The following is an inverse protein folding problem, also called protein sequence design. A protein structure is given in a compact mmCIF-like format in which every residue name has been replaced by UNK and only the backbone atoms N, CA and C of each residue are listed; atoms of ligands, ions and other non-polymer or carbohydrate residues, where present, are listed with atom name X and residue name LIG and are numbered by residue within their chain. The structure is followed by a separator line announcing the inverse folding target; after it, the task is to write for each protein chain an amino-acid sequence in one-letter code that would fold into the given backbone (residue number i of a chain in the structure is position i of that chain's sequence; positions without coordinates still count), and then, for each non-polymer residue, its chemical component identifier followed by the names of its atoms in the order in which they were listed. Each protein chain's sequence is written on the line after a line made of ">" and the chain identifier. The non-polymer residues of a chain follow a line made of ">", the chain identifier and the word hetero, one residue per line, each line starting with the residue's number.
data_IF_430328734175
#
_entry.id   IF_430328734175
#
_cell.length_a   1.000
_cell.length_b   1.000
_cell.length_c   1.000
_cell.angle_alpha   90.00
_cell.angle_beta   90.00
_cell.angle_gamma   90.00
#
_symmetry.space_group_name_H-M   'P 1'
#
loop_
_entity.id
_entity.type
_entity.pdbx_description
1 polymer ?
#
# COMPACT_ATOMS: atom_id res chain seq x y z
N UNK A 1 10.15 -0.89 21.55
CA UNK A 1 8.71 -0.33 20.58
C UNK A 1 9.16 -1.16 19.31
N UNK A 2 8.72 -2.09 18.87
CA UNK A 2 9.19 -2.77 17.65
C UNK A 2 8.22 -2.32 16.29
N UNK A 3 9.13 -2.17 15.30
CA UNK A 3 8.90 -1.56 13.70
C UNK A 3 8.76 -2.59 12.86
N UNK A 4 7.69 -3.15 11.85
CA UNK A 4 7.91 -4.42 11.16
C UNK A 4 7.20 -3.92 9.95
N UNK A 5 7.58 -3.62 8.67
CA UNK A 5 7.14 -3.80 7.60
C UNK A 5 6.69 -5.44 7.06
N UNK A 6 5.24 -5.49 6.22
CA UNK A 6 5.16 -6.53 5.69
C UNK A 6 4.63 -6.28 4.55
N UNK A 7 5.41 -7.02 3.15
CA UNK A 7 5.52 -6.62 1.90
C UNK A 7 5.71 -7.56 0.70
N UNK A 8 4.92 -7.55 -0.07
CA UNK A 8 4.48 -8.75 -0.71
C UNK A 8 6.25 -8.21 -1.58
N UNK A 9 6.88 -9.22 -2.32
CA UNK A 9 8.31 -9.40 -2.29
C UNK A 9 7.75 -9.57 -4.16
N UNK A 10 7.08 -9.72 -5.06
CA UNK A 10 6.57 -9.73 -6.13
C UNK A 10 5.68 -9.28 -6.67
N UNK A 11 4.42 -9.39 -7.04
CA UNK A 11 3.23 -8.77 -8.16
C UNK A 11 1.72 -8.43 -6.75
N UNK A 12 1.93 -9.03 -5.58
CA UNK A 12 0.87 -9.05 -4.58
C UNK A 12 0.12 -10.93 -4.36
N UNK A 13 -0.59 -11.02 -3.88
CA UNK A 13 -1.29 -12.31 -3.94
C UNK A 13 -0.30 -13.23 -3.36
N UNK A 14 0.43 -13.25 -2.47
CA UNK A 14 1.69 -13.67 -1.48
C UNK A 14 1.74 -14.35 -0.46
N UNK A 15 0.15 -13.94 0.56
CA UNK A 15 -0.23 -13.96 1.53
C UNK A 15 0.77 -12.83 2.77
N UNK A 16 0.54 -12.10 2.57
CA UNK A 16 0.84 -10.54 3.97
C UNK A 16 -0.08 -10.43 4.62
N UNK A 17 -1.32 -10.97 4.12
CA UNK A 17 -2.64 -11.18 5.20
C UNK A 17 -2.49 -12.25 6.63
N UNK A 18 -1.62 -13.22 6.03
CA UNK A 18 -1.11 -14.32 6.84
C UNK A 18 -0.18 -14.08 7.90
N UNK A 19 0.62 -13.19 6.80
CA UNK A 19 1.65 -13.07 8.03
C UNK A 19 1.95 -11.86 8.81
N UNK A 20 0.61 -10.83 8.50
CA UNK A 20 0.48 -9.71 9.56
C UNK A 20 -0.21 -10.33 10.34
N UNK A 21 -1.75 -11.23 10.43
CA UNK A 21 -2.44 -11.51 11.53
C UNK A 21 -1.62 -12.70 12.22
N UNK A 22 -0.05 -13.67 11.46
CA UNK A 22 0.06 -14.34 13.05
C UNK A 22 1.10 -13.62 13.22
N UNK A 23 1.95 -12.12 13.27
CA UNK A 23 2.40 -11.46 13.93
C UNK A 23 1.42 -10.72 15.13
N UNK A 24 -0.02 -10.26 14.70
CA UNK A 24 -0.65 -9.74 15.13
C UNK A 24 -1.45 -10.82 16.72
N UNK A 25 -1.24 -11.99 16.55
CA UNK A 25 -1.52 -13.10 17.00
C UNK A 25 -0.25 -13.56 18.33
N UNK A 26 0.99 -13.25 17.59
CA UNK A 26 2.18 -13.43 18.55
C UNK A 26 2.56 -12.11 19.41
N UNK A 27 1.78 -11.25 19.14
CA UNK A 27 2.82 -9.70 19.33
C UNK A 27 1.85 -9.15 20.28
N UNK A 28 1.79 -8.51 21.46
CA UNK A 28 1.01 -7.75 22.61
C UNK A 28 1.14 -6.68 22.17
N UNK A 29 0.04 -6.26 22.38
CA UNK A 29 -0.35 -4.40 22.27
C UNK A 29 0.51 -4.14 21.05
N UNK A 30 -0.31 -4.79 19.93
CA UNK A 30 0.44 -3.99 18.19
C UNK A 30 -0.91 -3.09 17.48
N UNK A 31 -0.22 -2.62 17.07
CA UNK A 31 -1.21 -1.59 15.52
C UNK A 31 -0.86 -1.88 14.18
N UNK A 32 -1.46 -2.41 13.72
CA UNK A 32 -2.14 -2.46 12.41
C UNK A 32 -2.06 -0.91 11.84
N UNK A 33 -0.82 -0.65 10.66
CA UNK A 33 -0.82 0.86 9.95
C UNK A 33 -0.97 -0.10 8.80
N UNK A 34 -2.12 0.90 7.50
CA UNK A 34 -2.59 1.08 6.68
C UNK A 34 -1.47 2.23 5.98
N UNK A 35 -0.74 1.63 4.86
CA UNK A 35 0.33 2.96 4.54
C UNK A 35 0.00 3.36 2.88
N UNK A 36 -0.34 2.50 1.98
CA UNK A 36 -0.51 2.36 0.79
C UNK A 36 -1.47 1.86 0.41
N UNK A 37 -1.70 2.52 -1.33
CA UNK A 37 -3.24 2.14 -2.11
C UNK A 37 -4.28 2.63 -1.05
N UNK A 38 -5.40 1.73 -1.10
CA UNK A 38 -6.60 1.81 -0.65
C UNK A 38 -7.40 0.04 -0.32
N UNK A 39 -8.69 0.42 -0.74
CA UNK A 39 -9.51 -0.88 -0.36
C UNK A 39 -9.48 -1.86 -1.23
N UNK A 40 -8.69 -1.41 -2.44
CA UNK A 40 -8.37 -2.95 -3.39
C UNK A 40 -7.53 -3.90 -2.91
N UNK A 41 -6.79 -3.79 -2.17
CA UNK A 41 -5.65 -4.89 -1.37
C UNK A 41 -7.17 -6.00 -1.11
N UNK A 42 -6.60 -7.61 -1.33
CA UNK A 42 -7.55 -8.35 -0.74
C UNK A 42 -6.50 -9.14 -0.08
N UNK A 43 -6.91 -9.34 1.58
CA UNK A 43 -5.99 -10.14 2.71
C UNK A 43 -6.59 -11.06 3.53
N UNK A 44 -6.75 -12.31 2.71
CA UNK A 44 -6.60 -13.67 3.37
C UNK A 44 -6.07 -13.88 4.72
N UNK A 45 -6.83 -14.23 5.49
CA UNK A 45 -6.47 -14.95 6.82
C UNK A 45 -7.37 -16.03 7.16
N UNK A 46 -6.68 -17.45 7.34
CA UNK A 46 -7.56 -18.80 7.15
C UNK A 46 -6.93 -18.82 8.88
N UNK A 47 -7.66 -19.58 9.55
CA UNK A 47 -7.81 -20.16 11.04
C UNK A 47 -6.23 -21.37 11.12
N UNK A 48 -5.59 -21.20 12.08
CA UNK A 48 -5.08 -22.30 11.92
C UNK A 48 -5.51 -23.46 11.83
N UNK A 49 -6.45 -23.75 12.13
CA UNK A 49 -7.07 -25.59 12.25
C UNK A 49 -8.33 -25.16 10.73
N UNK A 50 -8.08 -24.19 9.96
CA UNK A 50 -9.24 -24.56 8.56
C UNK A 50 -10.84 -24.28 9.27
N UNK A 51 -10.60 -23.62 10.51
CA UNK A 51 -12.39 -23.61 10.90
C UNK A 51 -13.17 -22.47 10.24
N UNK A 52 -12.42 -21.23 9.84
CA UNK A 52 -12.79 -20.24 9.27
C UNK A 52 -11.77 -19.47 8.35
N UNK A 53 -12.48 -18.28 7.24
CA UNK A 53 -11.46 -17.78 6.87
C UNK A 53 -12.21 -16.50 6.20
N UNK A 54 -11.26 -15.40 6.28
CA UNK A 54 -11.64 -14.08 6.12
C UNK A 54 -10.74 -13.10 5.27
N UNK A 55 -11.70 -12.40 4.44
CA UNK A 55 -10.71 -11.18 3.38
C UNK A 55 -10.68 -10.21 4.06
N UNK A 56 -9.62 -9.15 4.78
CA UNK A 56 -9.51 -7.94 4.79
C UNK A 56 -9.42 -7.35 3.96
N UNK A 57 -9.77 -6.17 3.97
CA UNK A 57 -9.39 -5.16 2.43
C UNK A 57 -9.01 -4.03 3.19
N UNK A 58 -9.62 -3.31 3.80
CA UNK A 58 -9.01 -1.86 4.89
C UNK A 58 -8.87 -1.96 6.38
N UNK A 59 -9.76 -2.92 6.53
CA UNK A 59 -9.62 -3.46 7.98
C UNK A 59 -8.04 -4.30 8.30
N UNK A 60 -6.93 -4.36 8.88
CA UNK A 60 -5.79 -4.70 9.12
C UNK A 60 -5.77 -6.11 9.57
N UNK A 61 -5.40 -6.88 8.64
CA UNK A 61 -4.73 -8.38 9.02
C UNK A 61 -4.83 -8.78 10.25
N UNK A 62 -5.37 -8.80 11.51
CA UNK A 62 -5.10 -9.11 12.56
C UNK A 62 -6.28 -8.55 13.31
N UNK A 63 -7.13 -7.67 13.15
CA UNK A 63 -8.21 -7.33 13.57
C UNK A 63 -9.26 -8.39 14.32
N UNK A 64 -9.27 -9.75 14.23
CA UNK A 64 -9.52 -10.69 14.06
C UNK A 64 -9.28 -11.09 15.73
N UNK A 65 -7.90 -10.20 16.05
CA UNK A 65 -7.56 -10.44 17.61
C UNK A 65 -7.11 -9.29 18.13
N UNK A 66 -8.30 -8.61 18.06
CA UNK A 66 -8.52 -7.17 18.70
C UNK A 66 -7.56 -6.10 18.61
N UNK A 67 -6.83 -6.61 17.48
CA UNK A 67 -5.63 -5.00 16.87
C UNK A 67 -6.07 -4.04 16.38
N UNK A 68 -6.06 -2.99 16.74
CA UNK A 68 -6.47 -1.93 15.94
C UNK A 68 -5.62 -1.60 14.75
N UNK A 69 -6.40 -0.83 13.52
CA UNK A 69 -6.10 -0.69 12.70
C UNK A 69 -6.37 1.10 12.45
N UNK A 70 -4.52 1.39 11.84
CA UNK A 70 -4.55 2.60 11.76
C UNK A 70 -4.46 3.51 10.00
N UNK A 71 -5.60 3.90 9.51
CA UNK A 71 -5.26 4.73 8.38
C UNK A 71 -4.26 5.75 8.19
N UNK A 72 -3.00 5.47 7.55
CA UNK A 72 -1.97 6.52 7.78
C UNK A 72 -2.30 7.52 6.19
N UNK A 73 -1.46 8.97 6.55
CA UNK A 73 -1.99 9.75 5.61
C UNK A 73 -1.67 9.51 4.18
N UNK A 74 -0.73 8.66 3.63
CA UNK A 74 -0.88 7.76 2.98
C UNK A 74 -1.54 6.76 2.20
N UNK A 75 -2.57 6.36 2.45
CA UNK A 75 -3.69 5.22 3.07
C UNK A 75 -4.72 6.03 2.18
N UNK A 76 -5.48 5.81 1.37
CA UNK A 76 -6.37 6.33 0.29
C UNK A 76 -7.98 5.25 0.79
N UNK A 77 -8.43 5.45 2.03
CA UNK A 77 -9.54 5.06 2.19
C UNK A 77 -10.74 5.20 1.36
N UNK A 78 -11.95 3.66 0.79
CA UNK A 78 -12.85 3.97 0.35
C UNK A 78 -13.45 3.75 1.56
N UNK A 79 -14.90 4.80 2.03
CA UNK A 79 -15.79 4.41 3.21
C UNK A 79 -16.78 3.70 3.11
N UNK A 80 -17.14 4.07 1.45
CA UNK A 80 -18.20 3.14 1.12
C UNK A 80 -17.86 1.69 1.14
N UNK A 81 -17.11 1.15 0.71
CA UNK A 81 -16.36 0.02 0.72
C UNK A 81 -16.33 -0.36 2.62
N UNK A 82 -15.80 0.11 2.99
CA UNK A 82 -15.19 0.21 4.28
C UNK A 82 -16.60 -0.20 5.27
N UNK A 83 -17.86 0.43 4.84
CA UNK A 83 -19.03 0.19 5.99
C UNK A 83 -19.48 -1.22 5.33
N UNK A 84 -19.55 -1.75 4.53
CA UNK A 84 -19.93 -3.19 4.19
C UNK A 84 -18.53 -4.25 4.87
N UNK A 85 -17.25 -3.45 4.58
CA UNK A 85 -16.64 -4.82 5.34
C UNK A 85 -16.35 -4.51 6.86
N UNK A 86 -16.80 -3.01 7.40
CA UNK A 86 -17.35 -3.28 8.70
C UNK A 86 -18.07 -3.84 9.54
N UNK A 87 -19.41 -4.16 8.60
CA UNK A 87 -20.65 -4.90 8.99
C UNK A 87 -20.32 -6.23 8.90
N UNK A 88 -19.81 -6.50 7.48
CA UNK A 88 -19.00 -8.54 7.21
C UNK A 88 -18.14 -9.06 8.37
N UNK A 89 -17.19 -8.11 8.84
CA UNK A 89 -16.12 -8.62 9.83
C UNK A 89 -16.82 -8.43 10.65
N UNK A 90 -18.25 -7.45 11.56
CA UNK A 90 -18.74 -7.54 12.77
C UNK A 90 -19.79 -9.22 12.26
N UNK A 91 -20.54 -9.06 11.78
CA UNK A 91 -21.14 -10.25 12.05
C UNK A 91 -20.72 -11.58 11.64
N UNK A 92 -19.30 -11.21 11.00
CA UNK A 92 -18.46 -13.03 11.42
C UNK A 92 -18.02 -12.96 12.50
N UNK A 93 -17.15 -12.23 13.05
CA UNK A 93 -16.29 -12.45 14.50
C UNK A 93 -16.87 -12.07 15.57
N UNK A 94 -18.34 -11.34 15.52
CA UNK A 94 -19.15 -10.79 16.54
C UNK A 94 -18.98 -9.57 17.15
N UNK A 95 -17.90 -9.01 17.22
CA UNK A 95 -17.46 -7.86 17.14
C UNK A 95 -16.94 -6.12 16.25
N UNK A 96 -17.19 -5.29 16.71
CA UNK A 96 -16.43 -3.86 15.79
C UNK A 96 -15.08 -4.24 15.75
N UNK A 97 -14.18 -3.64 14.84
CA UNK A 97 -12.75 -3.64 14.52
C UNK A 97 -12.78 -2.09 15.29
N UNK A 98 -11.53 -2.12 15.71
CA UNK A 98 -10.96 -0.83 15.82
C UNK A 98 -10.17 -0.31 15.17
N UNK A 99 -10.84 1.22 14.52
CA UNK A 99 -9.91 2.01 13.49
C UNK A 99 -9.84 3.38 13.53
N UNK A 100 -8.61 3.51 13.51
CA UNK A 100 -8.60 4.81 14.01
C UNK A 100 -7.77 5.52 12.26
N UNK A 101 -7.58 6.57 11.59
CA UNK A 101 -7.46 7.41 10.93
C UNK A 101 -6.69 8.68 11.14
N UNK A 102 -5.64 9.15 10.45
CA UNK A 102 -5.07 10.52 10.47
C UNK A 102 -5.90 11.12 9.24
N UNK A 103 -5.78 12.58 10.21
CA UNK A 103 -6.28 13.72 9.27
C UNK A 103 -6.47 13.79 7.93
N UNK A 104 -5.19 13.81 7.56
CA UNK A 104 -5.35 14.67 6.07
C UNK A 104 -5.09 12.58 5.41
N UNK A 105 -5.19 11.82 5.50
CA UNK A 105 -5.88 10.66 4.83
C UNK A 105 -6.90 11.03 3.66
N UNK A 106 -6.07 10.49 2.23
CA UNK A 106 -7.03 11.23 1.44
C UNK A 106 -8.23 9.89 0.92
N UNK A 107 -9.75 10.69 0.82
CA UNK A 107 -10.42 9.36 0.36
C UNK A 107 -10.71 9.27 -0.92
N UNK A 108 -10.78 7.88 -1.42
CA UNK A 108 -11.83 7.61 -2.65
C UNK A 108 -13.12 7.77 -2.13
N UNK A 109 -13.55 8.61 -4.12
CA UNK A 109 -14.55 9.22 -4.13
C UNK A 109 -15.73 7.79 -5.07
N UNK A 110 -16.76 8.02 -5.45
CA UNK A 110 -17.11 7.58 -6.35
C UNK A 110 -17.07 7.68 -7.71
N UNK A 111 -16.66 9.15 -7.88
CA UNK A 111 -16.22 9.37 -9.14
C UNK A 111 -14.80 8.83 -9.11
N UNK A 112 -13.65 8.56 -8.61
CA UNK A 112 -13.20 7.93 -9.07
C UNK A 112 -12.62 6.41 -9.45
N UNK A 113 -13.60 5.89 -8.65
CA UNK A 113 -14.12 4.20 -8.65
C UNK A 113 -15.11 4.40 -10.60
N UNK A 114 -15.94 5.34 -10.72
CA UNK A 114 -16.68 5.42 -11.62
C UNK A 114 -15.32 5.85 -13.38
N UNK A 115 -14.25 7.01 -13.04
CA UNK A 115 -13.28 6.97 -13.84
C UNK A 115 -12.53 5.94 -14.31
N UNK A 116 -12.21 5.50 -13.31
CA UNK A 116 -11.09 4.06 -13.41
C UNK A 116 -11.95 3.01 -13.96
N UNK A 117 -12.96 2.79 -13.90
CA UNK A 117 -14.13 1.78 -14.52
C UNK A 117 -14.54 2.08 -15.81
N UNK A 118 -14.58 3.39 -16.01
CA UNK A 118 -14.98 3.68 -17.18
C UNK A 118 -13.45 4.35 -18.44
N UNK A 119 -12.59 4.12 -17.95
CA UNK A 119 -11.18 4.33 -18.53
C UNK A 119 -10.55 2.81 -18.85
N UNK A 120 -11.21 1.55 -17.86
CA UNK A 120 -11.02 0.22 -18.09
C UNK A 120 -11.52 0.07 -19.94
N UNK A 121 -12.87 0.14 -19.67
CA UNK A 121 -13.84 -0.18 -20.91
C UNK A 121 -13.36 0.54 -21.71
N UNK A 122 -13.07 1.74 -22.11
CA UNK A 122 -12.50 2.75 -23.15
C UNK A 122 -11.38 2.14 -23.81
N UNK A 123 -10.80 1.47 -22.53
CA UNK A 123 -9.25 1.02 -23.64
C UNK A 123 -9.25 -0.31 -24.13
N UNK A 124 -10.59 -1.11 -23.81
CA UNK A 124 -10.82 -2.26 -24.52
C UNK A 124 -9.75 -3.28 -24.16
N UNK A 125 -9.32 -3.90 -25.01
CA UNK A 125 -8.23 -4.75 -25.41
C UNK A 125 -7.12 -4.39 -24.50
N UNK A 126 -6.69 -3.57 -24.67
CA UNK A 126 -5.59 -2.33 -24.11
C UNK A 126 -5.93 -2.73 -22.72
N UNK A 127 -6.72 -2.95 -21.93
CA UNK A 127 -7.11 -2.83 -20.47
C UNK A 127 -5.14 -3.29 -19.53
N UNK A 128 -5.08 -1.97 -18.77
CA UNK A 128 -4.15 -2.41 -17.74
C UNK A 128 -4.37 -3.23 -16.47
N UNK A 129 -5.77 -3.77 -16.95
CA UNK A 129 -6.04 -4.55 -15.44
C UNK A 129 -6.10 -4.24 -14.39
N UNK A 130 -6.50 -2.95 -14.14
CA UNK A 130 -6.98 -2.43 -12.35
C UNK A 130 -8.30 -3.13 -11.98
N UNK A 131 -8.32 -3.23 -10.95
CA UNK A 131 -9.36 -3.53 -10.30
C UNK A 131 -10.65 -2.89 -9.90
N UNK A 132 -10.03 -1.75 -10.60
CA UNK A 132 -11.76 -0.81 -10.86
C UNK A 132 -12.23 0.13 -9.54
N UNK A 133 -10.67 -0.06 -8.48
CA UNK A 133 -11.42 0.70 -7.35
C UNK A 133 -10.68 2.43 -7.03
N UNK A 134 -10.19 2.82 -8.18
CA UNK A 134 -10.32 4.46 -8.08
C UNK A 134 -8.75 5.02 -7.88
N UNK A 135 -8.26 4.15 -7.82
CA UNK A 135 -7.09 4.77 -6.49
C UNK A 135 -5.95 5.34 -7.50
N UNK A 136 -5.54 5.36 -8.97
CA UNK A 136 -4.82 6.07 -9.59
C UNK A 136 -5.65 7.29 -10.13
N UNK A 137 -7.14 7.34 -10.06
CA UNK A 137 -7.93 8.44 -10.20
C UNK A 137 -8.03 9.44 -9.18
N UNK A 138 -7.88 8.67 -7.62
CA UNK A 138 -8.07 9.30 -6.44
C UNK A 138 -6.44 9.81 -6.21
N UNK A 139 -5.29 9.74 -7.19
CA UNK A 139 -4.11 10.38 -7.05
C UNK A 139 -4.24 11.38 -7.71
N UNK A 140 -4.67 11.22 -8.86
CA UNK A 140 -4.77 12.51 -9.65
C UNK A 140 -5.38 13.39 -9.25
N UNK A 141 -6.90 13.11 -8.96
CA UNK A 141 -7.94 14.56 -8.63
C UNK A 141 -7.02 15.41 -7.35
N UNK A 142 -6.35 14.09 -6.58
CA UNK A 142 -5.67 14.97 -5.46
C UNK A 142 -4.29 16.23 -5.58
N UNK A 143 -3.63 15.06 -6.89
CA UNK A 143 -2.66 15.71 -7.28
C UNK A 143 -3.00 17.47 -8.09
N UNK A 144 -4.11 17.13 -8.78
CA UNK A 144 -5.17 18.44 -9.37
C UNK A 144 -5.23 19.47 -8.04
N UNK A 145 -5.69 19.52 -6.66
CA UNK A 145 -6.03 20.14 -5.67
C UNK A 145 -7.58 20.07 -5.42
N UNK A 146 -7.87 18.78 -5.80
CA UNK A 146 -9.36 18.50 -5.40
C UNK A 146 -9.65 17.17 -4.77
N UNK A 147 -8.35 17.15 -3.36
CA UNK A 147 -8.58 16.40 -2.90
C UNK A 147 -9.45 16.44 -1.55
N UNK A 148 -10.05 15.19 -1.08
CA UNK A 148 -11.12 15.60 0.21
C UNK A 148 -10.62 14.73 1.15
N UNK A 149 -10.17 14.77 2.23
CA UNK A 149 -9.43 14.06 4.02
C UNK A 149 -10.63 13.63 4.65
N UNK A 150 -10.12 12.62 5.15
CA UNK A 150 -10.76 11.92 6.40
C UNK A 150 -11.67 13.09 7.36
N UNK A 151 -10.65 14.26 7.32
CA UNK A 151 -11.17 15.17 8.69
C UNK A 151 -12.86 16.08 7.53
N UNK A 152 -12.81 16.52 6.68
CA UNK A 152 -13.16 16.68 5.97
C UNK A 152 -14.43 16.27 5.84
N UNK A 153 -14.18 14.86 5.82
CA UNK A 153 -15.86 14.12 5.73
C UNK A 153 -16.31 14.07 6.97
N UNK A 154 -15.53 14.35 8.05
CA UNK A 154 -16.30 14.62 9.33
C UNK A 154 -16.53 15.77 10.18
N UNK A 155 -16.01 17.31 9.70
CA UNK A 155 -16.46 18.29 9.69
C UNK A 155 -17.30 19.27 8.90
N UNK A 156 -17.43 18.67 7.65
CA UNK A 156 -18.58 19.28 6.81
C UNK A 156 -19.87 18.60 7.45
N UNK A 157 -21.10 19.48 6.82
CA UNK A 157 -21.88 18.71 6.66
C UNK A 157 -22.29 18.03 5.13
N UNK A 158 -23.56 16.98 5.12
CA UNK A 158 -23.63 16.72 4.16
C UNK A 158 -23.72 17.54 2.76
N UNK A 159 -24.45 18.46 3.00
CA UNK A 159 -24.70 19.36 1.74
C UNK A 159 -23.66 20.16 1.29
N UNK A 160 -22.75 20.26 2.75
CA UNK A 160 -21.28 21.33 2.21
C UNK A 160 -20.59 19.79 1.74
N UNK A 161 -20.24 18.76 2.03
CA UNK A 161 -19.59 17.61 0.87
C UNK A 161 -20.24 17.37 -0.31
N UNK A 162 -21.48 17.53 -0.69
CA UNK A 162 -22.15 17.50 -1.98
C UNK A 162 -22.08 18.25 -2.63
N UNK A 163 -22.15 19.63 -2.01
CA UNK A 163 -21.65 20.96 -2.90
C UNK A 163 -20.11 21.23 -3.47
N UNK A 164 -19.21 20.48 -2.87
CA UNK A 164 -17.68 19.88 -3.08
C UNK A 164 -18.18 19.22 -3.90
N UNK A 165 -18.53 17.78 -3.86
CA UNK A 165 -18.21 17.21 -4.83
C UNK A 165 -18.82 17.71 -6.33
N UNK A 166 -20.12 18.74 -6.54
CA UNK A 166 -20.34 18.92 -7.53
C UNK A 166 -19.51 19.82 -8.22
N UNK A 167 -18.73 20.59 -7.51
CA UNK A 167 -17.78 21.43 -7.74
C UNK A 167 -16.74 20.71 -8.36
N UNK A 168 -16.20 19.51 -7.95
CA UNK A 168 -15.05 18.69 -8.36
C UNK A 168 -15.61 18.22 -9.45
N UNK A 169 -16.76 17.67 -9.99
CA UNK A 169 -17.24 17.13 -11.00
C UNK A 169 -17.24 17.97 -12.17
N UNK A 170 -18.16 19.18 -11.79
CA UNK A 170 -17.94 20.16 -12.70
C UNK A 170 -16.49 20.67 -13.29
N UNK A 171 -15.70 21.30 -12.25
CA UNK A 171 -13.95 21.78 -12.46
C UNK A 171 -13.24 20.75 -13.02
N UNK A 172 -13.23 19.30 -12.56
CA UNK A 172 -12.16 18.42 -12.70
C UNK A 172 -12.77 16.67 -13.68
N UNK A 173 -13.44 16.65 -12.51
CA UNK A 173 -14.16 15.10 -13.38
C UNK A 173 -14.83 14.89 -14.90
N UNK A 174 -15.50 16.95 -15.48
CA UNK A 174 -15.47 15.99 -17.21
C UNK A 174 -14.56 16.21 -17.72
N UNK A 175 -13.67 16.82 -17.52
CA UNK A 175 -11.93 17.13 -18.42
C UNK A 175 -11.37 15.67 -17.91
N UNK A 176 -11.40 15.06 -16.66
CA UNK A 176 -10.63 13.71 -17.01
C UNK A 176 -11.95 12.66 -17.58
N UNK A 177 -12.62 13.09 -17.48
CA UNK A 177 -13.65 11.77 -18.35
C UNK A 177 -13.26 11.78 -19.64
N UNK A 178 -13.06 12.75 -20.03
CA UNK A 178 -12.74 13.11 -21.57
C UNK A 178 -11.04 12.67 -21.84
N UNK A 179 -10.25 12.63 -21.25
CA UNK A 179 -9.06 12.38 -21.35
C UNK A 179 -9.00 11.37 -21.23
N UNK A 180 -9.74 10.60 -20.45
CA UNK A 180 -10.10 8.70 -20.14
C UNK A 180 -10.35 8.51 -21.65
N UNK A 181 -11.30 9.43 -22.68
CA UNK A 181 -12.24 8.46 -23.50
C UNK A 181 -13.20 8.12 -23.25
N UNK A 182 -13.82 8.62 -22.03
CA UNK A 182 -15.19 8.23 -21.15
C UNK A 182 -16.56 9.06 -21.99
N UNK A 183 -16.85 8.50 -23.14
CA UNK A 183 -18.31 9.15 -23.75
C UNK A 183 -19.44 8.70 -23.95
N UNK A 184 -20.65 9.40 -24.07
CA UNK A 184 -22.02 9.18 -24.01
C UNK A 184 -22.08 7.25 -23.78
N UNK A 185 -21.60 6.73 -25.11
CA UNK A 185 -21.64 5.23 -25.05
C UNK A 185 -20.71 4.59 -23.95
N UNK A 186 -20.12 4.94 -23.09
CA UNK A 186 -19.05 4.38 -22.16
C UNK A 186 -20.46 3.78 -21.15
N UNK A 187 -20.80 2.50 -20.65
CA UNK A 187 -21.79 2.40 -19.74
C UNK A 187 -21.90 3.16 -18.38
N UNK A 188 -20.82 3.30 -17.39
CA UNK A 188 -20.05 3.90 -16.97
C UNK A 188 -20.63 5.86 -16.86
N UNK A 189 -21.00 6.23 -17.99
CA UNK A 189 -21.03 7.77 -17.99
C UNK A 189 -21.80 8.61 -17.72
N UNK A 190 -23.25 7.62 -17.96
CA UNK A 190 -24.61 8.23 -17.31
C UNK A 190 -24.52 7.94 -15.73
N UNK A 191 -23.94 7.15 -15.23
CA UNK A 191 -23.46 7.54 -13.43
C UNK A 191 -22.80 8.11 -12.95
N UNK A 192 -21.48 8.64 -14.06
CA UNK A 192 -20.59 9.73 -13.65
C UNK A 192 -20.98 10.89 -13.11
N UNK A 193 -22.20 11.07 -14.28
CA UNK A 193 -23.43 12.38 -14.21
C UNK A 193 -24.37 12.45 -13.33
N UNK A 194 -24.90 11.27 -12.64
CA UNK A 194 -26.24 10.95 -12.46
C UNK A 194 -26.18 11.73 -10.87
N UNK A 195 -26.69 12.49 -10.20
CA UNK A 195 -27.30 13.18 -8.86
C UNK A 195 -27.63 11.94 -7.85
N UNK A 196 -28.49 11.54 -8.32
CA UNK A 196 -28.71 10.50 -6.90
C UNK A 196 -27.53 9.83 -6.48
N UNK A 197 -26.57 9.43 -7.59
CA UNK A 197 -25.28 8.77 -7.64
C UNK A 197 -24.46 9.48 -6.23
N UNK A 198 -24.25 10.46 -6.53
CA UNK A 198 -23.60 11.52 -5.51
C UNK A 198 -24.22 11.52 -4.22
N UNK A 199 -25.40 11.76 -4.34
CA UNK A 199 -26.28 11.97 -2.84
C UNK A 199 -26.05 10.81 -2.13
N UNK A 200 -26.49 9.29 -2.96
CA UNK A 200 -26.03 8.13 -2.05
C UNK A 200 -24.97 8.41 -1.25
N UNK A 201 -23.71 8.23 -2.21
CA UNK A 201 -22.47 8.52 -1.69
C UNK A 201 -22.38 8.76 -0.32
N UNK A 202 -23.02 10.31 -0.79
CA UNK A 202 -22.61 11.50 0.49
C UNK A 202 -23.24 10.91 1.66
N UNK A 203 -24.76 10.26 1.56
CA UNK A 203 -25.56 9.75 2.89
C UNK A 203 -24.45 8.49 3.11
N UNK A 204 -23.93 7.52 2.64
CA UNK A 204 -23.28 6.41 3.08
C UNK A 204 -21.73 7.01 3.46
N UNK A 205 -20.96 7.75 3.05
CA UNK A 205 -19.79 8.06 3.58
C UNK A 205 -20.12 8.57 4.89
N UNK A 206 -21.17 9.69 4.92
CA UNK A 206 -21.27 10.44 6.49
C UNK A 206 -21.56 9.61 7.33
N UNK A 207 -22.33 8.08 7.02
CA UNK A 207 -22.89 7.44 8.08
C UNK A 207 -21.35 6.42 8.24
N UNK A 208 -20.61 6.23 7.47
CA UNK A 208 -18.76 5.22 7.41
C UNK A 208 -17.92 5.91 7.81
N UNK A 209 -17.80 7.06 7.98
CA UNK A 209 -17.05 7.96 8.38
C UNK A 209 -16.87 8.03 10.37
N UNK A 210 -17.84 7.61 10.74
CA UNK A 210 -17.85 7.44 12.12
C UNK A 210 -17.48 6.40 12.75
N UNK A 211 -16.98 5.42 11.88
CA UNK A 211 -16.74 3.90 12.42
C UNK A 211 -15.42 4.41 12.46
N UNK A 212 -14.62 5.56 12.17
CA UNK A 212 -12.91 5.81 12.37
C UNK A 212 -12.63 6.84 13.34
N UNK A 213 -12.19 6.82 14.50
CA UNK A 213 -11.44 7.65 15.47
C UNK A 213 -10.49 8.70 14.69
N UNK A 214 -10.89 9.77 14.17
CA UNK A 214 -9.36 10.78 14.50
C UNK A 214 -8.43 10.85 15.39
N UNK A 215 -6.98 10.62 14.94
CA UNK A 215 -6.02 10.85 15.57
C UNK A 215 -4.85 11.55 15.08
N UNK A 216 -4.25 12.14 16.16
CA UNK A 216 -3.29 12.76 16.17
C UNK A 216 -1.86 12.45 16.04
N UNK A 217 -1.36 11.79 15.23
CA UNK A 217 -0.41 10.39 15.28
C UNK A 217 0.90 11.29 15.23
N UNK A 218 1.32 11.25 16.59
CA UNK A 218 2.64 11.80 16.95
C UNK A 218 3.61 10.57 17.63
N UNK A 219 4.75 11.07 18.08
CA UNK A 219 5.71 9.95 18.74
C UNK A 219 4.81 9.25 19.97
N UNK A 220 4.20 10.09 20.84
CA UNK A 220 3.75 10.07 22.48
C UNK A 220 2.77 8.79 21.85
N UNK A 221 1.80 9.19 20.82
CA UNK A 221 0.61 8.63 20.78
C UNK A 221 0.92 6.81 19.81
N UNK A 222 1.94 6.74 19.24
CA UNK A 222 2.79 5.70 18.88
C UNK A 222 2.95 4.89 19.95
N UNK A 223 4.11 5.71 21.04
CA UNK A 223 4.55 4.57 21.87
C UNK A 223 3.21 3.81 23.08
N UNK A 224 2.41 4.30 22.94
CA UNK A 224 1.01 3.62 23.32
C UNK A 224 1.36 1.80 23.32
N UNK A 225 1.76 1.58 21.81
CA UNK A 225 2.03 0.54 21.48
C UNK A 225 3.13 0.08 21.59
N UNK A 226 3.39 -1.49 21.79
CA UNK A 226 4.39 -2.30 21.67
C UNK A 226 5.42 -2.09 20.30
N UNK A 227 4.27 -2.46 19.20
CA UNK A 227 4.62 -3.36 18.73
C UNK A 227 4.07 -2.34 16.74
N UNK A 228 4.27 -2.30 15.83
CA UNK A 228 4.11 -1.40 14.75
C UNK A 228 4.32 -2.39 13.58
N UNK A 229 2.69 -2.76 12.80
CA UNK A 229 2.87 -3.36 11.73
C UNK A 229 2.22 -3.01 10.38
N UNK A 230 3.22 -2.58 9.75
CA UNK A 230 3.21 -1.74 8.36
C UNK A 230 2.34 -2.89 7.60
N UNK A 231 1.13 -2.82 7.48
CA UNK A 231 1.05 -4.18 5.99
C UNK A 231 0.34 -3.47 4.49
N UNK A 232 1.74 -3.46 4.13
CA UNK A 232 1.45 -3.28 2.46
C UNK A 232 0.51 -3.76 1.74
N UNK A 233 -0.11 -2.69 0.83
CA UNK A 233 -0.99 -3.38 -0.26
C UNK A 233 -0.26 -3.34 -1.54
N UNK A 234 -0.54 -4.62 -2.48
CA UNK A 234 0.04 -4.59 -3.35
C UNK A 234 1.65 -5.87 -3.42
N UNK A 235 2.54 -5.47 -4.15
CA UNK A 235 3.86 -5.96 -4.40
C UNK A 235 4.70 -5.35 -4.68
N UNK A 236 6.22 -5.28 -4.65
CA UNK A 236 7.36 -4.94 -4.90
C UNK A 236 7.07 -4.40 -6.63
N UNK A 237 6.85 -5.08 -7.28
CA UNK A 237 6.81 -5.47 -8.46
C UNK A 237 5.85 -4.41 -9.44
N UNK A 238 5.09 -3.86 -8.43
CA UNK A 238 3.91 -3.11 -8.72
C UNK A 238 3.93 -1.97 -8.70
N UNK A 239 5.05 -1.71 -7.71
CA UNK A 239 5.22 -0.04 -7.68
C UNK A 239 5.42 1.20 -8.39
N UNK A 240 4.91 2.10 -8.15
CA UNK A 240 4.84 3.20 -9.16
C UNK A 240 6.28 3.49 -9.83
N UNK A 241 7.06 3.45 -9.14
CA UNK A 241 8.73 3.33 -10.14
C UNK A 241 9.19 1.86 -10.39
N UNK A 242 8.87 0.72 -10.56
CA UNK A 242 8.86 -0.23 -10.95
C UNK A 242 8.76 -0.04 -12.55
N UNK A 243 9.38 0.82 -13.32
CA UNK A 243 9.16 1.01 -14.78
C UNK A 243 8.84 -0.56 -15.93
N UNK A 244 9.64 -1.36 -15.51
CA UNK A 244 9.78 -2.16 -16.70
C UNK A 244 8.61 -3.50 -16.85
N UNK A 245 7.42 -2.77 -15.72
CA UNK A 245 6.36 -3.13 -15.47
C UNK A 245 5.04 -2.28 -16.22
N UNK A 246 5.29 -1.20 -16.43
CA UNK A 246 4.62 0.28 -16.92
C UNK A 246 3.87 -0.45 -18.14
N UNK A 247 2.61 -0.34 -18.28
CA UNK A 247 1.92 0.57 -17.73
C UNK A 247 0.59 -0.03 -16.57
N UNK A 248 1.18 -1.63 -15.94
CA UNK A 248 0.39 -2.40 -15.17
C UNK A 248 1.22 -2.05 -13.73
N UNK A 249 0.87 -1.05 -13.66
CA UNK A 249 1.23 -0.54 -11.71
C UNK A 249 0.31 0.31 -10.90
N UNK A 250 0.82 -0.10 -9.33
CA UNK A 250 0.02 0.89 -9.03
C UNK A 250 0.37 2.28 -8.64
N UNK A 251 -0.68 2.81 -8.36
CA UNK A 251 -0.10 4.80 -8.27
C UNK A 251 0.49 4.47 -6.80
N UNK A 252 1.14 3.78 -5.89
CA UNK A 252 1.79 4.02 -4.58
C UNK A 252 3.69 3.31 -4.68
N UNK A 253 3.55 3.83 -3.43
CA UNK A 253 4.95 3.45 -3.05
C UNK A 253 4.33 1.72 -2.42
N UNK A 254 4.80 0.66 -2.72
CA UNK A 254 4.99 -0.93 -2.22
C UNK A 254 5.82 -1.54 -1.53
N UNK A 255 7.02 -0.63 -1.08
CA UNK A 255 7.97 -0.74 -0.14
C UNK A 255 7.90 -0.35 1.23
N UNK A 256 9.39 -0.28 1.63
CA UNK A 256 9.64 0.14 2.58
C UNK A 256 9.33 1.83 3.04
N UNK A 257 9.15 2.08 2.28
CA UNK A 257 9.71 3.95 1.62
C UNK A 257 8.09 4.54 2.72
N UNK A 258 7.26 4.06 2.74
CA UNK A 258 6.43 4.81 2.80
C UNK A 258 6.25 4.58 4.80
N UNK A 259 6.68 3.47 5.32
CA UNK A 259 6.88 3.21 6.58
C UNK A 259 8.14 3.92 7.18
N UNK A 260 9.19 4.37 6.39
CA UNK A 260 10.45 4.85 6.91
C UNK A 260 9.97 5.98 6.66
N UNK A 261 9.27 6.89 6.15
CA UNK A 261 8.46 8.43 6.07
C UNK A 261 7.89 8.58 7.27
N UNK A 262 7.16 7.63 7.09
CA UNK A 262 6.19 8.09 8.66
C UNK A 262 6.46 7.66 9.36
N UNK A 263 7.62 6.89 10.11
CA UNK A 263 8.42 6.94 11.55
C UNK A 263 9.50 7.96 11.70
N UNK A 264 10.07 8.42 10.29
CA UNK A 264 10.96 9.41 10.81
C UNK A 264 10.42 10.40 11.20
N UNK A 265 9.12 10.61 10.46
CA UNK A 265 8.31 12.70 11.03
C UNK A 265 8.29 12.28 12.20
N UNK A 266 8.18 11.00 13.07
CA UNK A 266 7.69 10.58 14.32
C UNK A 266 9.22 10.48 15.00
N UNK A 267 10.78 10.49 14.63
CA UNK A 267 11.77 10.44 15.38
C UNK A 267 11.91 8.55 15.98
N UNK A 268 10.82 7.97 14.62
CA UNK A 268 11.16 6.55 15.01
C UNK A 268 12.27 5.78 13.76
N UNK A 269 12.52 4.66 13.92
CA UNK A 269 12.96 3.99 12.62
C UNK A 269 12.53 2.54 11.96
N UNK A 270 12.58 1.53 11.31
CA UNK A 270 11.72 1.22 10.86
C UNK A 270 12.77 -0.13 11.07
N UNK A 271 12.83 -1.18 12.08
CA UNK A 271 13.46 -2.13 12.31
C UNK A 271 13.63 -3.46 11.56
N UNK A 272 12.28 -3.82 11.35
CA UNK A 272 12.25 -4.82 10.39
C UNK A 272 11.48 -4.73 9.24
N UNK A 273 11.92 -5.25 8.19
CA UNK A 273 11.06 -5.67 6.37
C UNK A 273 11.06 -7.26 6.21
N UNK A 274 9.85 -7.55 6.29
CA UNK A 274 9.99 -9.19 6.26
C UNK A 274 8.65 -8.75 4.19
N UNK A 275 9.08 -9.60 3.65
CA UNK A 275 8.93 -9.39 2.35
C UNK A 275 8.20 -10.94 2.17
N UNK A 276 7.22 -11.15 1.62
CA UNK A 276 6.49 -12.48 1.82
C UNK A 276 6.85 -12.76 -0.08
N UNK A 277 6.99 -14.33 0.01
CA UNK A 277 6.57 -14.62 -1.47
C UNK A 277 5.90 -15.99 -1.04
N UNK A 278 5.49 -16.83 -2.63
CA UNK A 278 5.76 -17.99 -2.50
C UNK A 278 6.57 -18.81 -3.15
N UNK A 279 6.55 -19.99 -3.30
CA UNK A 279 7.78 -21.32 -3.87
C UNK A 279 7.89 -20.60 -5.20
N UNK A 280 6.51 -19.94 -5.72
CA UNK A 280 6.41 -19.63 -7.39
C UNK A 280 6.36 -18.09 -7.45
N UNK A 281 5.83 -17.40 -8.03
CA UNK A 281 5.39 -16.19 -8.82
C UNK A 281 3.86 -16.32 -9.16
N UNK A 282 3.05 -15.39 -8.62
CA UNK A 282 2.06 -15.26 -9.03
C UNK A 282 2.09 -14.09 -9.72
N UNK A 283 0.66 -13.84 -10.48
CA UNK A 283 0.04 -12.33 -10.70
C UNK A 283 -1.18 -12.66 -11.35
N UNK A 284 -2.07 -11.18 -11.11
CA UNK A 284 -3.31 -10.80 -11.52
C UNK A 284 -3.43 -9.77 -12.50
N UNK A 285 -4.22 -9.97 -13.30
CA UNK A 285 -4.58 -9.05 -14.37
C UNK A 285 -3.31 -9.03 -15.64
N UNK A 286 -3.46 -8.27 -16.28
CA UNK A 286 -2.59 -8.15 -17.35
C UNK A 286 -0.89 -7.58 -17.38
N UNK A 287 -0.33 -7.65 -18.05
CA UNK A 287 0.79 -7.67 -18.28
C UNK A 287 1.85 -8.25 -18.17
N UNK A 288 3.13 -8.43 -18.63
CA UNK A 288 4.14 -9.16 -18.64
C UNK A 288 4.51 -10.10 -17.07
N UNK A 289 4.49 -11.78 -17.09
CA UNK A 289 5.14 -12.18 -16.42
C UNK A 289 6.13 -13.17 -16.79
N UNK A 290 7.35 -12.54 -16.23
CA UNK A 290 8.82 -13.79 -16.56
C UNK A 290 8.42 -14.82 -16.19
N UNK A 291 8.95 -16.20 -17.01
CA UNK A 291 8.55 -17.37 -16.91
C UNK A 291 7.49 -18.37 -16.28
N UNK A 292 6.33 -17.54 -17.63
CA UNK A 292 5.04 -17.85 -17.06
C UNK A 292 4.67 -19.23 -17.50
N UNK A 293 4.24 -20.32 -16.50
CA UNK A 293 3.33 -21.51 -16.77
C UNK A 293 2.60 -21.82 -16.30
N UNK A 294 1.83 -23.15 -16.75
CA UNK A 294 0.48 -23.27 -16.11
C UNK A 294 0.66 -24.08 -14.88
N UNK A 295 -0.37 -23.43 -14.27
CA UNK A 295 -0.44 -23.94 -12.64
C UNK A 295 -0.12 -25.94 -12.53
N UNK A 296 -0.33 -26.61 -13.53
CA UNK A 296 -0.07 -28.01 -13.91
C UNK A 296 1.51 -28.48 -13.55
N UNK A 297 2.15 -26.63 -14.13
CA UNK A 297 3.46 -27.47 -14.18
C UNK A 297 4.44 -27.34 -12.75
N UNK A 298 3.57 -26.84 -11.96
CA UNK A 298 4.22 -26.63 -10.70
C UNK A 298 3.37 -28.08 -9.48
N UNK A 299 4.21 -28.87 -8.99
CA UNK A 299 3.85 -30.02 -8.60
C UNK A 299 3.40 -29.19 -7.24
N UNK A 300 2.72 -29.86 -6.56
CA UNK A 300 2.30 -29.62 -5.21
C UNK A 300 1.54 -28.34 -5.09
N UNK A 301 1.28 -27.11 -5.95
CA UNK A 301 0.48 -26.32 -6.22
C UNK A 301 -0.94 -26.69 -5.97
N UNK A 302 -1.51 -26.19 -5.02
CA UNK A 302 -3.51 -26.77 -5.13
C UNK A 302 -3.77 -25.34 -5.99
N UNK A 303 -4.87 -25.68 -5.63
CA UNK A 303 -6.21 -24.58 -6.43
C UNK A 303 -6.38 -23.35 -5.51
N UNK A 304 -5.65 -21.76 -6.14
CA UNK A 304 -6.09 -20.69 -5.41
C UNK A 304 -7.93 -20.28 -5.00
N UNK A 305 -8.09 -20.54 -3.72
CA UNK A 305 -9.37 -20.53 -3.18
C UNK A 305 -9.89 -19.04 -3.14
N UNK A 306 -8.65 -18.26 -3.11
CA UNK A 306 -8.84 -16.52 -2.71
C UNK A 306 -8.97 -15.92 -4.11
N UNK A 307 -8.27 -15.75 -4.85
CA UNK A 307 -7.93 -15.47 -6.25
C UNK A 307 -8.92 -15.56 -7.32
N UNK A 308 -10.17 -15.80 -7.03
CA UNK A 308 -11.21 -16.15 -7.88
C UNK A 308 -10.83 -15.48 -9.78
N UNK A 309 -11.16 -15.98 -10.76
CA UNK A 309 -11.56 -15.39 -11.60
C UNK A 309 -12.47 -13.90 -11.07
N UNK A 310 -12.35 -12.81 -11.66
CA UNK A 310 -13.15 -11.54 -11.84
C UNK A 310 -12.95 -10.75 -12.85
N UNK A 311 -13.87 -9.88 -13.46
CA UNK A 311 -14.40 -9.06 -14.52
C UNK A 311 -12.88 -8.29 -14.97
N UNK A 312 -12.09 -7.43 -13.61
CA UNK A 312 -11.22 -6.32 -13.98
C UNK A 312 -9.92 -6.99 -14.01
N UNK A 313 -9.68 -7.99 -13.38
CA UNK A 313 -8.08 -8.58 -13.17
C UNK A 313 -8.14 -9.58 -14.18
N UNK A 314 -9.06 -10.75 -14.46
CA UNK A 314 -9.65 -11.76 -15.17
C UNK A 314 -8.85 -13.30 -14.20
N UNK A 315 -7.87 -13.67 -14.36
CA UNK A 315 -7.57 -15.11 -13.93
C UNK A 315 -6.04 -14.91 -12.92
N UNK A 316 -5.88 -15.45 -11.97
CA UNK A 316 -4.69 -15.66 -11.55
C UNK A 316 -3.84 -16.17 -12.43
N UNK A 317 -2.42 -16.26 -13.11
CA UNK A 317 -1.44 -16.56 -13.38
C UNK A 317 0.10 -16.98 -13.01
N UNK A 318 0.55 -17.92 -13.09
CA UNK A 318 1.52 -18.44 -12.36
C UNK A 318 2.89 -18.26 -13.34
N UNK A 319 4.04 -18.30 -12.41
CA UNK A 319 5.33 -18.49 -13.03
C UNK A 319 6.64 -18.93 -11.91
N UNK A 320 7.62 -19.57 -12.58
CA UNK A 320 8.39 -19.98 -12.28
C UNK A 320 9.34 -18.86 -11.95
N UNK A 321 10.44 -18.82 -10.56
CA UNK A 321 11.65 -17.63 -10.05
C UNK A 321 12.56 -17.92 -11.49
N UNK A 322 13.13 -16.65 -11.90
CA UNK A 322 13.90 -16.89 -13.10
C UNK A 322 15.29 -16.94 -12.78
N UNK A 323 15.71 -16.68 -11.83
CA UNK A 323 17.04 -17.20 -11.17
C UNK A 323 17.20 -16.43 -9.84
N UNK A 324 18.06 -16.87 -9.10
CA UNK A 324 18.57 -16.71 -7.22
C UNK A 324 18.80 -15.05 -7.42
N UNK A 325 19.70 -14.73 -8.32
CA UNK A 325 19.81 -13.06 -8.38
C UNK A 325 18.21 -12.62 -8.24
N UNK A 326 17.55 -12.76 -9.77
CA UNK A 326 16.22 -11.81 -9.25
C UNK A 326 15.69 -12.52 -8.50
N UNK A 327 15.25 -13.37 -7.70
CA UNK A 327 14.90 -13.59 -6.68
C UNK A 327 15.38 -12.69 -5.81
N UNK A 328 16.51 -12.21 -5.27
CA UNK A 328 16.56 -11.35 -4.18
C UNK A 328 16.91 -10.06 -4.64
N UNK A 329 16.78 -9.40 -6.18
CA UNK A 329 17.07 -8.04 -6.53
C UNK A 329 15.51 -7.45 -6.26
N UNK A 330 14.62 -7.63 -6.15
CA UNK A 330 13.28 -6.61 -5.78
C UNK A 330 13.80 -5.98 -4.62
N UNK A 331 14.12 -7.27 -3.33
CA UNK A 331 14.33 -6.41 -1.71
C UNK A 331 15.48 -5.95 -1.71
N UNK A 332 16.44 -5.97 -2.48
CA UNK A 332 17.65 -5.28 -2.47
C UNK A 332 17.42 -3.81 -3.01
N UNK A 333 16.79 -3.96 -4.28
CA UNK A 333 16.45 -2.59 -4.98
C UNK A 333 15.53 -1.43 -3.90
N UNK A 334 14.39 -2.36 -3.10
CA UNK A 334 13.96 -1.64 -2.48
C UNK A 334 14.57 -1.33 -0.68
N UNK A 335 15.34 -1.79 -0.68
CA UNK A 335 16.44 -1.41 0.55
C UNK A 335 17.52 -0.27 0.27
N UNK A 336 18.03 -0.33 -0.96
CA UNK A 336 19.08 0.69 -1.83
C UNK A 336 17.82 2.04 -2.14
N UNK A 337 16.51 1.94 -2.43
CA UNK A 337 15.89 3.32 -2.41
C UNK A 337 15.85 4.06 -1.26
N UNK A 338 16.16 3.91 -0.36
CA UNK A 338 16.35 4.51 1.11
C UNK A 338 17.59 5.21 0.75
N UNK A 339 18.34 4.72 0.07
CA UNK A 339 20.00 5.62 -0.03
C UNK A 339 19.52 6.61 -1.01
N UNK A 340 18.25 6.53 -1.88
CA UNK A 340 18.57 7.84 -2.97
C UNK A 340 17.70 8.74 -2.71
N UNK A 341 16.80 8.80 -1.53
CA UNK A 341 15.80 9.55 -0.63
C UNK A 341 17.02 10.32 0.13
N UNK A 342 17.84 9.96 1.26
CA UNK A 342 18.90 10.44 1.63
C UNK A 342 19.52 11.54 0.68
N UNK A 343 19.77 11.25 -0.63
CA UNK A 343 20.40 11.94 -1.34
C UNK A 343 19.61 12.67 -2.06
N UNK A 344 18.77 12.94 -2.11
CA UNK A 344 17.08 13.71 -3.10
C UNK A 344 17.13 14.79 -2.02
N UNK A 345 16.83 14.50 -0.97
CA UNK A 345 16.62 15.42 0.59
C UNK A 345 17.99 16.53 0.73
N UNK A 346 19.27 15.57 0.56
CA UNK A 346 20.34 17.07 0.51
C UNK A 346 20.59 17.60 -0.77
N UNK A 347 20.23 17.20 -1.44
CA UNK A 347 19.83 18.55 -3.08
C UNK A 347 18.87 19.45 -2.39
N UNK A 348 18.00 19.28 -2.35
CA UNK A 348 17.06 19.91 -1.71
C UNK A 348 16.96 20.92 -0.33
N UNK A 349 17.95 20.43 0.34
CA UNK A 349 18.16 21.30 1.36
C UNK A 349 19.73 22.48 0.94
N UNK A 350 20.38 22.30 0.19
CA UNK A 350 21.44 22.84 -0.80
C UNK A 350 20.87 23.61 -1.50
N UNK A 351 19.80 24.09 -2.25
CA UNK A 351 18.97 24.31 -2.40
C UNK A 351 17.94 25.73 -2.44
N UNK A 352 17.38 25.48 -1.02
CA UNK A 352 16.35 26.36 -0.10
C UNK A 352 17.62 26.57 1.01
N UNK A 353 18.48 28.26 0.67
CA UNK A 353 19.16 28.77 1.42
C UNK A 353 17.92 29.39 2.52
N UNK A 354 17.75 28.93 3.82
CA UNK A 354 16.79 30.01 4.82
C UNK A 354 17.46 31.46 4.76
N UNK A 355 16.82 32.19 4.56
CA UNK A 355 17.15 33.77 4.61
C UNK A 355 16.70 33.73 5.94
N UNK A 356 17.64 34.06 6.83
CA UNK A 356 17.67 34.15 7.90
C UNK A 356 17.45 36.01 8.17
N UNK A 357 16.48 36.60 8.38
CA UNK A 357 16.51 38.09 8.78
C UNK A 357 17.54 38.38 9.65
N UNK A 358 18.72 38.44 9.91
CA UNK A 358 19.32 39.73 10.99
C UNK A 358 18.76 40.84 10.61
N UNK A 359 17.99 41.41 11.36
CA UNK A 359 17.72 42.52 11.96
C UNK A 359 18.97 43.18 12.74
N UNK A 360 20.46 44.07 12.32
CA UNK A 360 20.94 44.60 13.28
C UNK A 360 21.96 45.28 12.12
N UNK A 361 21.27 46.64 11.97
CA UNK A 361 22.14 47.67 10.93
C UNK A 361 23.07 48.12 11.47
N UNK A 362 24.55 48.18 11.27
CA UNK A 362 25.83 48.71 11.41
C UNK A 362 26.29 48.59 9.54
N UNK A 363 26.14 49.68 9.70
CA UNK A 363 27.18 50.46 7.95
C UNK A 363 28.58 50.35 9.05
N UNK A 364 29.33 49.81 7.85
CA UNK A 364 30.84 50.28 7.57
C UNK A 364 30.81 49.75 6.31
N UNK A 365 31.44 50.38 5.59
CA UNK A 365 32.34 50.03 4.52
C UNK A 365 33.52 49.61 4.75
N UNK A 366 33.43 48.27 3.44
CA UNK A 366 34.59 47.84 2.85
C UNK A 366 34.15 46.70 2.39
N UNK A 367 34.93 45.88 0.93
CA UNK A 367 34.89 44.71 0.71
C UNK A 367 35.86 43.42 1.03
N UNK A 368 34.80 42.49 2.05
CA UNK A 368 35.38 41.33 2.30
C UNK A 368 34.58 40.21 1.66
N UNK A 369 35.27 39.24 1.13
CA UNK A 369 33.75 37.84 1.01
C UNK A 369 33.56 37.11 2.15
N UNK A 370 31.99 37.38 1.98
CA UNK A 370 31.49 36.79 4.05
C UNK A 370 31.51 35.19 3.06
N UNK A 371 32.38 34.42 4.14
CA UNK A 371 31.98 33.14 3.79
C UNK A 371 30.84 32.78 4.84
N UNK A 372 29.66 32.42 4.18
CA UNK A 372 29.24 32.29 5.20
C UNK A 372 28.99 30.54 5.80
N UNK A 373 28.96 30.85 7.00
CA UNK A 373 29.22 29.62 7.78
C UNK A 373 27.67 29.15 7.83
N UNK A 374 27.40 28.34 7.21
CA UNK A 374 26.04 27.73 7.59
C UNK A 374 26.44 26.52 8.68
N UNK A 375 25.28 27.14 10.14
CA UNK A 375 25.60 25.68 10.39
C UNK A 375 24.54 24.86 10.11
N UNK A 376 24.84 23.51 9.86
CA UNK A 376 24.04 22.27 9.44
C UNK A 376 23.18 21.70 10.74
N UNK A 377 22.16 22.21 10.48
CA UNK A 377 21.35 21.62 10.98
C UNK A 377 21.34 19.70 10.55
N UNK A 378 21.96 18.89 11.38
CA UNK A 378 22.04 17.65 11.37
C UNK A 378 20.74 16.69 11.18
N UNK A 379 20.10 16.65 10.63
CA UNK A 379 18.64 15.74 10.75
C UNK A 379 19.61 14.37 10.75
N UNK A 380 19.48 13.16 11.28
CA UNK A 380 20.53 12.70 11.15
C UNK A 380 19.69 12.05 10.08
N UNK A 381 20.37 11.24 9.12
CA UNK A 381 20.60 10.15 7.87
C UNK A 381 19.45 8.94 8.29
N UNK A 382 19.06 8.54 7.77
CA UNK A 382 18.39 7.01 7.74
C UNK A 382 19.59 6.47 8.75
N UNK A 383 18.95 6.37 10.08
CA UNK A 383 20.16 6.06 11.42
C UNK A 383 20.75 4.72 11.18
N UNK A 384 19.93 3.67 10.34
CA UNK A 384 19.91 2.32 10.55
C UNK A 384 18.98 1.72 9.71
N UNK A 385 19.37 0.86 8.57
CA UNK A 385 18.68 -0.06 7.73
C UNK A 385 17.87 -1.17 8.36
N UNK A 386 16.86 -1.27 8.34
CA UNK A 386 16.02 -2.53 8.73
C UNK A 386 17.01 -3.73 8.53
N UNK A 387 16.66 -4.73 9.34
CA UNK A 387 16.76 -6.16 9.05
C UNK A 387 15.70 -6.77 7.86
N UNK A 388 16.30 -7.46 7.33
CA UNK A 388 15.50 -8.02 6.23
C UNK A 388 15.16 -9.62 6.00
N UNK A 389 14.11 -9.60 5.70
CA UNK A 389 13.41 -10.82 5.95
C UNK A 389 12.89 -11.36 4.87
N UNK A 390 12.81 -12.26 4.08
CA UNK A 390 12.27 -13.02 2.92
C UNK A 390 10.76 -14.22 3.53
N UNK A 391 9.67 -14.00 4.00
CA UNK A 391 8.69 -15.18 5.00
C UNK A 391 8.55 -15.74 3.28
N UNK A 392 8.21 -17.29 3.04
CA UNK A 392 8.01 -18.07 2.25
C UNK A 392 6.63 -18.78 2.51
N UNK A 393 5.33 -18.34 2.25
CA UNK A 393 4.04 -19.25 2.69
C UNK A 393 4.26 -20.42 1.55
N UNK A 394 3.24 -21.10 2.15
CA UNK A 394 2.89 -22.58 1.43
C UNK A 394 4.23 -23.38 0.49
N UNK A 395 5.21 -23.14 1.38
CA UNK A 395 6.54 -24.25 1.00
C UNK A 395 6.27 -25.40 1.46
N UNK A 396 5.73 -26.01 2.37
CA UNK A 396 4.75 -27.11 3.14
C UNK A 396 4.35 -27.68 1.44
N UNK A 397 3.71 -27.36 0.68
CA UNK A 397 2.80 -27.88 -0.21
C UNK A 397 3.80 -28.32 -1.77
N UNK A 398 4.82 -27.56 -1.65
CA UNK A 398 6.06 -27.62 -2.73
C UNK A 398 6.58 -28.49 -1.89
N UNK A 399 6.99 -29.51 -0.87
CA UNK A 399 7.86 -30.14 -0.10
C UNK A 399 9.28 -29.59 -0.29
N UNK A 400 9.23 -29.01 0.78
CA UNK A 400 10.57 -27.26 0.73
C UNK A 400 11.11 -27.16 -0.89
N UNK A 401 10.47 -27.23 -1.62
CA UNK A 401 11.34 -26.36 -3.25
C UNK A 401 10.30 -25.59 -3.40
N UNK A 402 11.21 -24.66 -3.93
CA UNK A 402 11.14 -23.52 -4.68
C UNK A 402 11.37 -23.48 -6.06
N UNK A 403 10.40 -22.84 -6.92
CA UNK A 403 10.29 -23.23 -8.80
C UNK A 403 10.98 -22.26 -9.29
N UNK A 404 11.98 -22.60 -10.22
CA UNK A 404 12.92 -21.85 -10.72
C UNK A 404 13.37 -22.28 -12.22
N UNK A 405 13.57 -21.35 -13.12
CA UNK A 405 13.55 -21.61 -14.92
C UNK A 405 14.81 -23.13 -14.87
N UNK A 406 15.35 -22.99 -13.65
CA UNK A 406 16.52 -24.13 -14.08
C UNK A 406 16.64 -25.04 -13.40
N UNK A 407 15.84 -25.73 -12.81
CA UNK A 407 15.51 -26.26 -11.73
C UNK A 407 15.07 -26.17 -10.40
N UNK A 408 14.31 -26.69 -10.04
CA UNK A 408 14.01 -26.38 -8.54
C UNK A 408 14.85 -26.27 -7.15
N UNK A 409 14.90 -25.65 -6.62
CA UNK A 409 15.89 -25.56 -5.58
C UNK A 409 15.32 -25.71 -3.64
N UNK A 410 16.45 -26.33 -2.84
CA UNK A 410 15.57 -26.76 -2.15
C UNK A 410 15.82 -25.45 -0.96
N UNK A 411 14.92 -25.06 -0.20
CA UNK A 411 14.51 -24.12 0.59
C UNK A 411 16.20 -23.84 1.77
N UNK A 412 16.83 -24.47 1.83
CA UNK A 412 18.15 -24.84 2.92
C UNK A 412 19.07 -23.94 1.95
N UNK A 413 19.02 -24.31 0.42
CA UNK A 413 20.00 -23.88 -0.95
C UNK A 413 19.84 -22.13 -0.65
N UNK A 414 18.08 -21.45 -0.36
CA UNK A 414 17.55 -20.47 -0.57
C UNK A 414 18.09 -19.51 0.92
N UNK A 415 18.09 -20.10 1.47
CA UNK A 415 18.76 -19.67 3.40
C UNK A 415 20.33 -19.48 3.08
N UNK A 416 21.14 -20.01 2.50
CA UNK A 416 22.64 -19.73 2.44
C UNK A 416 22.60 -18.68 1.39
N UNK A 417 22.02 -18.74 0.15
CA UNK A 417 21.87 -17.58 -0.44
C UNK A 417 22.06 -16.42 -0.04
N UNK A 418 20.78 -16.45 0.66
CA UNK A 418 20.56 -15.30 1.87
C UNK A 418 21.13 -14.68 2.52
N UNK A 419 21.71 -15.23 3.97
CA UNK A 419 22.83 -15.18 4.76
C UNK A 419 24.31 -14.24 3.67
N UNK A 420 24.58 -14.47 3.05
CA UNK A 420 25.42 -13.79 1.99
C UNK A 420 24.90 -12.56 1.84
N UNK A 421 23.59 -12.82 1.36
CA UNK A 421 23.07 -10.64 1.04
C UNK A 421 23.01 -10.21 2.55
N UNK A 422 22.84 -10.92 4.16
CA UNK A 422 22.11 -10.33 4.54
C UNK A 422 21.06 -10.52 4.84
N UNK A 423 20.22 -11.08 4.40
CA UNK A 423 18.55 -11.44 4.06
C UNK A 423 18.72 -12.99 4.77
N UNK A 424 17.27 -12.62 6.15
CA UNK A 424 17.20 -13.98 6.34
C UNK A 424 15.88 -14.52 6.01
N UNK A 425 16.08 -16.04 5.22
CA UNK A 425 15.01 -16.77 4.51
C UNK A 425 14.10 -17.53 5.92
N UNK A 426 12.90 -17.26 6.07
CA UNK A 426 11.96 -18.16 7.06
C UNK A 426 11.06 -18.59 6.24
N UNK A 427 10.53 -19.73 6.72
CA UNK A 427 9.66 -20.81 5.93
C UNK A 427 8.04 -20.44 6.95
N UNK A 428 7.26 -20.52 5.88
CA UNK A 428 5.45 -21.00 7.01
C UNK A 428 5.54 -22.44 8.41
N UNK A 429 6.71 -22.70 7.87
CA UNK A 429 6.44 -24.39 9.07
C UNK A 429 7.57 -23.57 10.27
N UNK A 430 8.62 -22.66 10.08
CA UNK A 430 9.63 -22.21 10.95
C UNK A 430 8.86 -21.39 12.03
N UNK A 431 8.03 -20.79 11.59
CA UNK A 431 7.07 -19.46 12.08
C UNK A 431 5.72 -19.90 13.00
N UNK A 432 5.58 -21.18 13.27
CA UNK A 432 4.83 -21.85 14.26
C UNK A 432 4.96 -21.93 15.59
#
# INVERSE_FOLDING_TARGET
>A
MRTIAVIGKNFGDEGKGFACSRLASSLKNALIIKHNGGGQAGHTVEDPEGKWRFIHHQIGAGAEYHVPTLFADSFMPDLFQLGKEVKEFTEFFGFKPILYSEKNARVTTVEDVLLNMGAEVARGKNRHGSCGMGIEECVQRNAAGYGITVEGLVTWTKQDLLDRLKQIRKEYTERRAKILGIYPSNPYYEMLYNETVLENFVVEVKENVKLLTLVDVDRKWLEEFQNLIFETGQGLLLDQDYEAYAPHLTSSKTGIHNPTIFLEKRGLSLEEAIYVTRPYVTRHGNGPLPSEVKRSELPGVGEDLTNQPNEWQGILRYARHKSLKDFFEPVLRDRDSLNDLDRKEQIKTKESPEIIETTDAVETTETTEHIVVTKRSTRPGFSKLPKLFIFITQLSETENQLYFDKGNIPFESLQKAGEELGIQCISDTEWR
#
